data_IF_581886737908
#
_entry.id   IF_581886737908
#
_cell.length_a   1.000
_cell.length_b   1.000
_cell.length_c   1.000
_cell.angle_alpha   90.00
_cell.angle_beta   90.00
_cell.angle_gamma   90.00
#
_symmetry.space_group_name_H-M   'P 1'
#
loop_
_entity.id
_entity.type
_entity.pdbx_description
1 polymer ?
#
# COMPACT_ATOMS: atom_id res chain seq x y z
N UNK A 1 54.90 -3.78 -18.74
CA UNK A 1 53.34 -4.63 -18.31
C UNK A 1 53.01 -4.44 -17.11
N UNK A 2 52.13 -3.20 -17.04
CA UNK A 2 51.20 -2.75 -15.54
C UNK A 2 49.79 -2.52 -15.49
N UNK A 3 49.32 -3.14 -14.86
CA UNK A 3 48.08 -3.53 -14.47
C UNK A 3 47.34 -2.29 -14.49
N UNK A 4 46.65 -1.75 -14.19
CA UNK A 4 45.68 -0.44 -13.16
C UNK A 4 44.60 -1.58 -12.75
N UNK A 5 44.33 -1.56 -11.60
CA UNK A 5 43.36 -1.88 -10.43
C UNK A 5 42.51 -0.59 -10.53
N UNK A 6 41.31 -0.51 -11.31
CA UNK A 6 40.33 0.96 -10.51
C UNK A 6 39.42 0.32 -10.06
N UNK A 7 39.42 0.53 -8.71
CA UNK A 7 38.36 0.53 -7.88
C UNK A 7 36.55 0.42 -8.40
N UNK A 8 35.95 -0.46 -7.87
CA UNK A 8 34.52 -0.88 -8.15
C UNK A 8 34.03 0.65 -7.20
N UNK A 9 33.81 1.38 -8.11
CA UNK A 9 32.67 2.31 -7.45
C UNK A 9 31.54 2.10 -7.31
N UNK A 10 31.34 1.77 -6.24
CA UNK A 10 29.97 0.97 -5.30
C UNK A 10 28.62 2.04 -5.98
N UNK A 11 28.29 1.76 -7.16
CA UNK A 11 26.88 2.59 -7.28
C UNK A 11 25.89 2.21 -6.44
N UNK A 12 26.05 3.02 -5.61
CA UNK A 12 24.38 3.18 -4.15
C UNK A 12 23.02 3.35 -5.13
N UNK A 13 22.95 2.06 -4.97
CA UNK A 13 21.44 1.99 -5.33
C UNK A 13 20.64 2.85 -4.85
N UNK A 14 19.73 3.82 -5.47
CA UNK A 14 18.88 4.80 -5.39
C UNK A 14 17.46 4.58 -5.42
N UNK A 15 17.56 2.78 -4.55
CA UNK A 15 16.74 2.06 -4.83
C UNK A 15 15.76 1.81 -3.82
N UNK A 16 16.09 2.70 -2.83
CA UNK A 16 15.91 2.74 -1.08
C UNK A 16 14.66 3.92 -0.19
N UNK A 17 13.93 3.98 -1.22
CA UNK A 17 12.78 4.22 -1.36
C UNK A 17 11.58 3.53 -1.49
N UNK A 18 10.90 3.09 -0.36
CA UNK A 18 9.47 2.28 -0.18
C UNK A 18 9.20 2.72 -1.70
N UNK A 19 8.68 2.02 -3.15
CA UNK A 19 7.94 2.15 -3.80
C UNK A 19 6.80 2.10 -3.15
N UNK A 20 6.17 3.41 -2.99
CA UNK A 20 4.21 3.13 -2.86
C UNK A 20 4.01 3.16 -4.45
N UNK A 21 3.79 1.42 -4.69
CA UNK A 21 3.54 1.39 -5.46
C UNK A 21 2.05 1.92 -6.29
N UNK A 22 2.12 2.56 -6.74
CA UNK A 22 0.71 3.25 -7.24
C UNK A 22 -0.07 1.96 -7.40
N UNK A 23 -1.75 1.66 -7.14
CA UNK A 23 -2.18 0.88 -7.68
C UNK A 23 -2.47 0.79 -8.96
N UNK A 24 -2.04 -0.24 -9.72
CA UNK A 24 -2.64 -0.72 -10.89
C UNK A 24 -3.26 0.48 -11.33
N UNK A 25 -3.69 0.73 -12.56
CA UNK A 25 -4.65 1.75 -12.72
C UNK A 25 -6.24 0.71 -13.19
N UNK A 26 -5.94 -0.60 -13.25
CA UNK A 26 -6.39 -1.28 -12.95
C UNK A 26 -7.76 -1.82 -12.15
N UNK A 27 -6.74 -1.35 -10.68
CA UNK A 27 -7.88 -0.74 -9.22
C UNK A 27 -8.01 0.28 -8.81
N UNK A 28 -8.84 0.88 -9.80
CA UNK A 28 -9.19 2.01 -9.56
C UNK A 28 -10.64 2.04 -9.82
N UNK A 29 -11.96 2.23 -9.02
CA UNK A 29 -12.91 1.80 -9.03
C UNK A 29 -13.77 2.94 -9.07
N UNK A 30 -14.52 3.61 -10.15
CA UNK A 30 -15.03 4.85 -9.75
C UNK A 30 -16.83 4.27 -9.00
N UNK A 31 -17.46 5.08 -8.21
CA UNK A 31 -18.59 4.80 -6.85
C UNK A 31 -19.42 4.44 -7.66
N UNK A 32 -19.43 5.52 -8.85
CA UNK A 32 -20.56 4.77 -9.67
C UNK A 32 -20.48 2.88 -9.97
N UNK A 33 -19.60 2.08 -10.21
CA UNK A 33 -19.49 1.13 -10.15
C UNK A 33 -20.18 0.29 -8.75
N UNK A 34 -20.30 0.71 -7.56
CA UNK A 34 -20.35 0.28 -6.23
C UNK A 34 -22.53 0.24 -6.00
N UNK A 35 -23.18 1.18 -7.24
CA UNK A 35 -24.83 1.03 -7.31
C UNK A 35 -25.04 -0.39 -7.87
N UNK A 36 -26.51 -0.47 -6.99
CA UNK A 36 -27.19 -1.75 -7.03
C UNK A 36 -27.07 -2.46 -8.35
N UNK A 37 -26.60 -3.41 -8.27
CA UNK A 37 -26.34 -4.34 -9.53
C UNK A 37 -24.59 -5.05 -10.16
N UNK A 38 -24.07 -4.02 -9.89
CA UNK A 38 -22.84 -3.93 -10.64
C UNK A 38 -21.03 -3.73 -9.32
N UNK A 39 -21.74 -4.01 -8.46
CA UNK A 39 -20.68 -4.11 -7.12
C UNK A 39 -20.03 -5.72 -7.23
N UNK A 40 -20.62 -6.67 -7.90
CA UNK A 40 -19.76 -7.91 -7.65
C UNK A 40 -18.41 -7.34 -8.80
N UNK A 41 -18.16 -6.62 -9.98
CA UNK A 41 -16.86 -6.74 -10.38
C UNK A 41 -16.30 -6.09 -9.37
N UNK A 42 -16.38 -5.00 -8.70
CA UNK A 42 -15.76 -4.31 -7.29
C UNK A 42 -15.35 -5.50 -6.29
N UNK A 43 -15.81 -6.22 -6.28
CA UNK A 43 -15.23 -7.37 -5.30
C UNK A 43 -14.83 -8.57 -5.75
N UNK A 44 -14.79 -8.58 -6.83
CA UNK A 44 -13.87 -9.72 -7.29
C UNK A 44 -12.63 -9.08 -7.44
N UNK A 45 -12.98 -7.82 -8.32
CA UNK A 45 -10.93 -7.06 -8.44
C UNK A 45 -10.20 -6.97 -6.88
N UNK A 46 -11.23 -7.37 -5.92
CA UNK A 46 -10.41 -6.93 -4.14
C UNK A 46 -9.89 -8.27 -3.95
N UNK A 47 -10.22 -9.47 -4.64
CA UNK A 47 -9.62 -11.01 -4.35
C UNK A 47 -8.05 -10.79 -4.53
N UNK A 48 -7.94 -10.19 -6.06
CA UNK A 48 -6.56 -9.98 -6.24
C UNK A 48 -5.55 -8.49 -5.40
N UNK A 49 -6.30 -8.19 -4.50
CA UNK A 49 -5.98 -7.15 -3.55
C UNK A 49 -6.43 -5.86 -3.52
N UNK A 50 -5.93 -4.59 -2.80
CA UNK A 50 -6.84 -3.45 -2.26
C UNK A 50 -6.84 -3.04 -3.69
N UNK A 51 -8.76 -2.46 -3.68
CA UNK A 51 -9.17 -1.23 -4.78
C UNK A 51 -9.13 -0.09 -4.34
N UNK A 52 -9.01 0.99 -4.80
CA UNK A 52 -9.60 2.59 -4.66
C UNK A 52 -11.01 3.00 -5.45
N UNK A 53 -11.24 3.03 -4.75
CA UNK A 53 -12.51 3.84 -4.74
C UNK A 53 -12.80 5.18 -4.96
N UNK A 54 -12.79 5.95 -6.21
CA UNK A 54 -13.31 7.17 -7.24
C UNK A 54 -14.58 7.77 -6.97
N UNK A 55 -14.25 8.90 -6.43
CA UNK A 55 -15.45 10.08 -6.49
C UNK A 55 -15.24 11.17 -7.37
N UNK A 56 -15.58 11.69 -8.68
CA UNK A 56 -14.92 12.31 -9.38
C UNK A 56 -13.69 13.03 -9.46
N UNK A 57 -12.84 11.76 -9.79
CA UNK A 57 -11.06 11.74 -10.34
C UNK A 57 -10.93 11.61 -8.81
N UNK A 58 -11.38 11.85 -7.56
CA UNK A 58 -10.92 11.57 -5.93
C UNK A 58 -11.06 10.60 -5.33
N UNK A 59 -9.74 10.18 -4.86
CA UNK A 59 -10.07 8.78 -4.13
C UNK A 59 -10.98 8.94 -3.37
N UNK A 60 -11.78 8.44 -2.61
CA UNK A 60 -12.61 8.61 -0.86
C UNK A 60 -12.97 7.11 -0.54
N UNK A 61 -12.31 6.10 -0.42
CA UNK A 61 -12.16 5.23 0.27
C UNK A 61 -11.12 4.04 -0.79
N UNK A 62 -11.00 2.87 0.14
CA UNK A 62 -10.26 1.63 -0.40
C UNK A 62 -11.41 0.85 0.29
N UNK A 63 -11.20 -0.55 -0.82
CA UNK A 63 -11.97 -1.67 -0.22
C UNK A 63 -11.17 -2.58 -0.55
N UNK A 64 -10.61 -3.40 0.86
CA UNK A 64 -10.08 -4.68 1.36
C UNK A 64 -10.59 -5.82 1.26
N UNK A 65 -10.14 -7.15 1.33
CA UNK A 65 -10.40 -8.09 1.91
C UNK A 65 -10.48 -8.12 3.25
N UNK A 66 -11.31 -8.83 4.08
CA UNK A 66 -11.68 -8.56 5.35
C UNK A 66 -10.38 -9.04 6.04
N UNK A 67 -9.77 -10.07 5.59
CA UNK A 67 -8.06 -10.83 6.28
C UNK A 67 -7.38 -9.76 6.05
N UNK A 68 -7.30 -8.66 5.13
CA UNK A 68 -6.44 -8.01 4.93
C UNK A 68 -6.48 -6.71 6.23
N UNK A 69 -7.88 -6.13 6.30
CA UNK A 69 -8.45 -5.43 7.15
C UNK A 69 -8.01 -5.51 8.65
N UNK A 70 -8.36 -6.91 8.67
CA UNK A 70 -8.38 -7.76 10.42
C UNK A 70 -6.15 -7.76 10.79
N UNK A 71 -5.55 -7.85 9.49
CA UNK A 71 -4.55 -7.36 9.47
C UNK A 71 -3.41 -6.57 10.30
N UNK A 72 -4.11 -5.36 9.31
CA UNK A 72 -3.98 -4.10 9.19
C UNK A 72 -4.14 -3.75 10.86
N UNK A 73 -5.47 -3.74 11.26
CA UNK A 73 -6.36 -3.31 12.45
C UNK A 73 -5.29 -4.05 13.59
N UNK A 74 -5.11 -5.23 13.63
CA UNK A 74 -3.85 -5.42 14.65
C UNK A 74 -2.85 -4.90 14.27
N UNK A 75 -2.11 -4.48 13.49
CA UNK A 75 -0.56 -3.88 13.07
C UNK A 75 -0.94 -2.71 13.93
N UNK A 76 -1.64 -2.01 13.72
CA UNK A 76 -2.09 -0.30 13.95
C UNK A 76 -2.30 -0.46 15.25
N UNK A 77 -3.00 -1.41 15.95
CA UNK A 77 -3.34 -1.51 17.53
C UNK A 77 -2.23 -1.64 18.58
N UNK A 78 -1.18 -2.54 18.05
CA UNK A 78 0.08 -2.89 18.41
C UNK A 78 0.95 -1.88 18.51
N UNK A 79 1.03 -0.93 17.26
CA UNK A 79 1.91 0.33 17.31
C UNK A 79 1.30 1.41 18.68
N UNK A 80 0.08 1.72 18.19
CA UNK A 80 -0.28 2.17 19.02
C UNK A 80 -0.15 1.98 20.84
N UNK A 81 -0.45 0.63 20.41
CA UNK A 81 0.34 0.17 22.20
C UNK A 81 1.63 0.69 22.62
N UNK A 82 2.81 0.35 21.55
CA UNK A 82 4.03 0.21 21.29
C UNK A 82 4.41 1.74 22.09
N UNK A 83 3.29 2.65 21.17
CA UNK A 83 4.13 4.24 21.33
C UNK A 83 3.30 4.68 22.45
N UNK A 84 1.79 4.33 23.16
CA UNK A 84 2.03 4.38 24.72
C UNK A 84 2.92 4.33 25.89
N UNK A 85 3.90 2.99 25.52
CA UNK A 85 4.78 2.89 26.61
C UNK A 85 5.64 3.74 26.74
N UNK A 86 6.53 3.93 25.36
CA UNK A 86 7.45 4.73 25.42
C UNK A 86 7.61 6.42 26.25
N UNK A 87 5.91 6.70 26.32
CA UNK A 87 5.35 7.92 26.82
C UNK A 87 5.96 7.80 28.33
N UNK A 88 5.98 6.66 29.01
CA UNK A 88 5.63 6.57 30.67
C UNK A 88 7.31 6.81 31.23
N UNK A 89 8.12 6.92 30.60
CA UNK A 89 9.62 6.82 31.79
C UNK A 89 10.36 8.60 31.61
N UNK A 90 9.64 9.24 31.94
CA UNK A 90 10.13 10.44 32.86
C UNK A 90 9.94 10.25 34.24
#
# INVERSE_FOLDING_TARGET
MNEPNHERGSSMDANRIGAWHLPSPSRLIPVSELSRGKSAKAFDAVKDGPVIVLQRSRPIAVVLSVSDYERLRRAAERNETAAADEGRGE
#
